data_IF_479006011305
#
_entry.id   IF_479006011305
#
_cell.length_a   1.000
_cell.length_b   1.000
_cell.length_c   1.000
_cell.angle_alpha   90.00
_cell.angle_beta   90.00
_cell.angle_gamma   90.00
#
_symmetry.space_group_name_H-M   'P 1'
#
loop_
_entity.id
_entity.type
_entity.pdbx_description
1 polymer ?
#
# COMPACT_ATOMS: atom_id res chain seq x y z
N UNK A 1 18.79 10.03 17.19
CA UNK A 1 18.93 10.58 16.18
C UNK A 1 18.93 11.69 15.93
N UNK A 2 19.34 12.31 14.92
CA UNK A 2 19.57 13.62 14.73
C UNK A 2 18.47 14.48 13.45
N UNK A 3 18.06 15.56 13.42
CA UNK A 3 17.20 16.01 11.98
C UNK A 3 18.05 16.44 11.36
N UNK A 4 18.22 16.04 10.23
CA UNK A 4 19.22 16.53 9.12
C UNK A 4 18.86 17.53 8.45
N UNK A 5 17.33 17.08 8.40
CA UNK A 5 16.80 18.07 7.24
C UNK A 5 15.15 18.49 7.09
N UNK A 6 14.78 19.39 6.42
CA UNK A 6 12.92 19.67 6.58
C UNK A 6 13.36 20.03 5.53
N UNK A 7 12.79 19.51 3.96
CA UNK A 7 12.51 19.38 2.70
C UNK A 7 10.80 19.93 2.27
N UNK A 8 10.71 21.26 2.31
CA UNK A 8 9.32 21.92 2.06
C UNK A 8 9.31 22.11 0.09
N UNK A 9 8.34 22.03 -0.53
CA UNK A 9 7.93 22.34 -1.67
C UNK A 9 6.91 23.81 -1.73
N UNK A 10 6.60 23.18 -2.99
CA UNK A 10 5.36 24.60 -3.73
C UNK A 10 4.73 24.79 -2.48
N UNK A 11 4.54 26.09 -1.87
CA UNK A 11 3.38 26.44 -1.05
C UNK A 11 4.05 26.11 0.33
N UNK A 12 5.41 25.79 0.18
CA UNK A 12 5.21 25.61 1.84
C UNK A 12 4.76 24.23 2.43
N UNK A 13 4.23 23.32 1.56
CA UNK A 13 4.03 22.23 1.78
C UNK A 13 4.91 20.96 2.37
N UNK A 14 5.42 20.50 3.33
CA UNK A 14 6.26 19.80 4.18
C UNK A 14 6.28 18.62 2.91
N UNK A 15 7.67 18.18 2.59
CA UNK A 15 7.81 17.26 1.42
C UNK A 15 8.47 15.83 2.58
N UNK A 16 9.49 16.38 3.26
CA UNK A 16 9.63 15.44 4.34
C UNK A 16 11.14 15.74 5.57
N UNK A 17 10.76 14.79 6.33
CA UNK A 17 11.49 15.48 7.61
C UNK A 17 12.80 14.26 7.55
N UNK A 18 14.11 14.39 7.83
CA UNK A 18 15.44 13.54 7.49
C UNK A 18 15.77 13.22 8.74
N UNK A 19 15.86 12.33 9.28
CA UNK A 19 16.33 12.28 10.36
C UNK A 19 18.00 11.35 10.42
N UNK A 20 18.87 11.50 10.61
CA UNK A 20 20.10 10.69 10.55
C UNK A 20 20.35 9.73 11.69
N UNK A 21 20.08 8.51 11.68
CA UNK A 21 19.90 7.31 11.97
C UNK A 21 21.12 7.25 13.51
N UNK A 22 21.32 7.09 14.36
CA UNK A 22 22.73 6.69 15.57
C UNK A 22 23.15 5.77 15.40
N UNK A 23 24.30 5.32 15.24
CA UNK A 23 24.60 3.97 15.30
C UNK A 23 24.20 3.29 16.28
N UNK A 24 23.45 3.24 17.20
CA UNK A 24 23.41 2.41 18.29
C UNK A 24 21.60 2.10 17.73
N UNK A 25 21.39 2.83 16.90
CA UNK A 25 19.35 2.29 16.71
C UNK A 25 20.07 1.90 15.67
N UNK A 26 20.62 1.61 14.60
CA UNK A 26 21.38 0.99 13.37
C UNK A 26 21.51 -0.64 13.78
N UNK A 27 22.18 -0.43 15.12
CA UNK A 27 22.53 -1.95 15.08
C UNK A 27 21.36 -2.73 15.97
N UNK A 28 20.64 -2.09 16.48
CA UNK A 28 19.48 -2.55 16.92
C UNK A 28 19.68 -2.30 18.30
N UNK A 29 21.03 -1.73 18.86
CA UNK A 29 21.36 -1.90 20.13
C UNK A 29 20.70 -0.43 21.16
N UNK A 30 20.12 0.30 20.78
CA UNK A 30 19.49 1.22 21.64
C UNK A 30 18.35 0.52 22.41
N UNK A 31 18.51 -0.45 23.38
CA UNK A 31 17.46 -1.02 24.19
C UNK A 31 17.91 -0.63 25.46
N UNK A 32 17.32 0.39 26.37
CA UNK A 32 18.13 1.47 27.35
C UNK A 32 17.52 2.50 27.06
N UNK A 33 17.61 3.40 28.21
CA UNK A 33 17.70 5.03 28.54
C UNK A 33 17.64 5.77 27.84
N UNK A 34 17.31 5.53 26.67
CA UNK A 34 17.14 6.90 25.36
C UNK A 34 15.65 6.22 24.38
N UNK A 35 14.95 5.26 24.76
CA UNK A 35 13.68 4.79 23.93
C UNK A 35 12.89 5.72 24.77
N UNK A 36 11.65 6.34 24.07
CA UNK A 36 10.81 7.17 24.57
C UNK A 36 9.53 6.19 25.27
N UNK A 37 9.39 5.94 26.92
CA UNK A 37 8.68 5.29 27.40
C UNK A 37 7.36 5.68 27.06
N UNK A 38 6.03 5.14 26.76
CA UNK A 38 4.71 5.70 26.63
C UNK A 38 4.09 5.36 28.24
N UNK A 39 3.26 6.48 28.72
CA UNK A 39 2.93 6.58 29.71
C UNK A 39 1.64 5.99 29.91
N UNK A 40 0.97 5.45 28.63
CA UNK A 40 -0.44 4.89 28.22
C UNK A 40 0.15 3.37 28.68
N UNK A 41 1.10 2.75 28.44
CA UNK A 41 1.76 1.61 28.21
C UNK A 41 1.52 1.00 29.49
N UNK A 42 0.68 0.15 29.75
CA UNK A 42 0.54 -0.67 30.86
C UNK A 42 0.96 -2.61 31.23
N UNK A 43 1.95 -2.61 30.24
CA UNK A 43 2.37 -3.93 29.94
C UNK A 43 1.10 -4.87 29.62
N UNK A 44 0.21 -4.43 29.97
CA UNK A 44 -1.67 -5.91 29.90
C UNK A 44 -1.62 -6.34 28.29
N UNK A 45 -2.28 -7.28 28.01
CA UNK A 45 -2.73 -7.87 26.96
C UNK A 45 -3.89 -6.53 26.55
N UNK A 46 -3.76 -6.64 24.91
CA UNK A 46 -5.19 -5.82 24.55
C UNK A 46 -6.60 -6.31 25.39
N UNK A 47 -6.73 -7.47 24.95
CA UNK A 47 -7.93 -8.09 25.30
C UNK A 47 -8.52 -7.55 27.14
N UNK A 48 -7.65 -7.18 27.75
CA UNK A 48 -8.00 -6.65 29.34
C UNK A 48 -7.65 -5.46 29.26
N UNK A 49 -8.00 -4.29 27.72
CA UNK A 49 -8.18 -2.81 27.48
C UNK A 49 -9.10 -3.11 27.58
N UNK A 50 -9.34 -1.30 27.52
CA UNK A 50 -10.31 -0.31 27.25
C UNK A 50 -10.13 0.00 26.27
N UNK A 51 -11.40 0.06 24.88
CA UNK A 51 -10.78 1.08 23.83
C UNK A 51 -10.67 2.30 23.66
N UNK A 52 -10.45 3.07 24.82
CA UNK A 52 -9.47 4.13 25.12
C UNK A 52 -8.36 4.05 25.88
N UNK A 53 -7.84 3.09 26.33
CA UNK A 53 -6.40 2.79 26.49
C UNK A 53 -5.60 2.41 25.38
N UNK A 54 -6.61 1.77 24.74
CA UNK A 54 -5.69 1.15 23.58
C UNK A 54 -5.60 2.11 22.46
N UNK A 55 -7.03 3.31 22.35
CA UNK A 55 -6.31 4.26 21.89
C UNK A 55 -5.63 5.08 22.42
N UNK A 56 -5.37 5.75 23.50
CA UNK A 56 -4.58 6.75 24.36
C UNK A 56 -2.74 6.31 24.31
N UNK A 57 -2.51 4.87 24.00
CA UNK A 57 -1.12 4.10 23.84
C UNK A 57 -0.39 4.31 21.87
N UNK A 58 -1.95 4.39 21.55
CA UNK A 58 -1.30 4.28 19.65
C UNK A 58 -1.26 5.85 19.76
N UNK A 59 -2.13 7.39 19.72
CA UNK A 59 -1.89 8.09 19.63
C UNK A 59 -0.53 8.65 20.30
N UNK A 60 -0.43 8.27 21.80
CA UNK A 60 0.94 8.74 22.32
C UNK A 60 1.80 8.27 21.26
N UNK A 61 2.28 6.84 20.70
CA UNK A 61 3.02 6.39 20.25
C UNK A 61 3.42 6.67 18.87
N UNK A 62 2.28 7.34 18.32
CA UNK A 62 2.52 7.67 16.59
C UNK A 62 2.13 6.88 16.04
N UNK A 63 1.46 4.95 16.70
CA UNK A 63 0.93 4.02 15.93
C UNK A 63 -0.18 4.12 15.38
N UNK A 64 -0.88 5.36 16.00
CA UNK A 64 -1.75 5.46 15.25
C UNK A 64 -2.65 5.54 13.95
N UNK A 65 -1.12 6.36 13.47
CA UNK A 65 -0.76 6.66 11.88
C UNK A 65 -0.89 5.72 10.91
N UNK A 66 -0.96 4.36 11.13
CA UNK A 66 -1.21 3.13 10.78
C UNK A 66 -2.53 3.03 10.20
N UNK A 67 -3.72 3.88 10.73
CA UNK A 67 -5.57 3.88 10.86
C UNK A 67 -5.27 4.68 9.47
N UNK A 68 -6.57 3.83 8.65
CA UNK A 68 -6.81 4.96 6.92
C UNK A 68 -8.45 5.05 7.52
N UNK A 69 -9.20 5.93 6.99
CA UNK A 69 -10.66 6.10 7.14
C UNK A 69 -11.12 5.74 5.58
N UNK A 70 -11.78 4.95 5.20
CA UNK A 70 -12.36 4.92 3.80
C UNK A 70 -14.12 5.84 4.34
N UNK A 71 -14.79 6.60 3.15
CA UNK A 71 -14.52 6.85 1.74
C UNK A 71 -13.15 8.21 1.97
N UNK A 72 -12.68 8.57 2.64
CA UNK A 72 -11.05 9.72 2.39
C UNK A 72 -9.93 9.07 2.70
N UNK A 73 -9.62 8.21 2.50
CA UNK A 73 -8.50 7.32 3.23
C UNK A 73 -7.50 8.32 3.96
N UNK A 74 -8.08 9.07 4.39
CA UNK A 74 -7.26 10.33 5.79
C UNK A 74 -6.88 9.13 6.67
N UNK A 75 -5.98 9.41 7.90
CA UNK A 75 -5.73 9.08 9.10
C UNK A 75 -7.16 9.20 9.61
N UNK A 76 -7.33 7.87 10.11
CA UNK A 76 -8.31 7.77 10.86
C UNK A 76 -8.09 8.78 12.17
N UNK A 77 -9.80 9.31 12.52
CA UNK A 77 -9.94 10.69 13.41
C UNK A 77 -9.75 9.54 14.79
N UNK A 78 -9.42 9.91 15.75
CA UNK A 78 -9.18 9.39 17.27
C UNK A 78 -10.86 10.02 18.02
N UNK A 79 -11.16 10.43 17.52
CA UNK A 79 -12.46 10.86 18.41
C UNK A 79 -13.95 10.04 17.62
N UNK A 80 -13.60 9.53 16.80
CA UNK A 80 -15.11 8.75 16.01
C UNK A 80 -14.17 7.00 16.30
N UNK A 81 -15.63 6.68 16.08
CA UNK A 81 -15.80 5.01 15.81
C UNK A 81 -15.92 4.52 14.15
N UNK A 82 -15.12 3.87 13.21
CA UNK A 82 -15.51 2.98 12.39
C UNK A 82 -16.85 2.18 12.61
N UNK A 83 -17.26 1.82 11.39
CA UNK A 83 -18.74 0.43 11.47
C UNK A 83 -17.88 -0.48 11.43
N UNK A 84 -16.98 -0.68 10.91
CA UNK A 84 -15.59 -2.33 11.03
C UNK A 84 -14.65 -1.66 10.41
N UNK A 85 -13.68 -2.35 10.87
CA UNK A 85 -12.45 -2.51 10.38
C UNK A 85 -11.86 -3.91 9.79
N UNK A 86 -10.81 -3.27 8.27
CA UNK A 86 -10.02 -3.87 7.39
C UNK A 86 -8.92 -4.09 8.08
N UNK A 87 -8.27 -5.64 8.02
CA UNK A 87 -7.09 -5.79 8.02
C UNK A 87 -6.79 -6.45 6.63
N UNK A 88 -5.50 -5.69 5.98
CA UNK A 88 -5.50 -6.44 4.77
C UNK A 88 -4.02 -7.15 5.00
N UNK A 89 -4.41 -8.73 4.80
CA UNK A 89 -3.64 -9.64 5.17
C UNK A 89 -3.46 -10.48 3.99
N UNK A 90 -3.25 -10.00 2.53
CA UNK A 90 -3.04 -10.55 1.43
C UNK A 90 -2.23 -9.49 0.60
N UNK A 91 -1.44 -9.71 -0.65
CA UNK A 91 -1.46 -8.32 -1.53
C UNK A 91 -1.33 -9.25 -2.99
N UNK A 92 -1.83 -8.72 -4.01
CA UNK A 92 -1.83 -9.21 -4.77
C UNK A 92 -1.39 -7.75 -6.23
N UNK A 93 -0.53 -7.04 -5.71
CA UNK A 93 0.05 -6.27 -6.74
C UNK A 93 1.47 -7.03 -6.65
N UNK A 94 1.96 -6.42 -8.23
CA UNK A 94 3.13 -7.65 -8.72
C UNK A 94 4.32 -7.29 -8.14
N UNK A 95 5.14 -8.05 -7.40
CA UNK A 95 6.18 -8.40 -7.27
C UNK A 95 5.83 -7.84 -5.84
N UNK A 96 4.51 -8.14 -5.42
CA UNK A 96 4.60 -8.07 -3.63
C UNK A 96 5.19 -8.99 -2.40
N UNK A 97 5.48 -8.66 -1.48
CA UNK A 97 5.71 -10.28 -0.96
C UNK A 97 5.03 -11.00 -0.26
N UNK A 98 5.28 -11.88 -0.20
CA UNK A 98 4.16 -13.32 0.46
C UNK A 98 3.91 -13.01 2.16
N UNK A 99 2.36 -12.60 2.26
CA UNK A 99 1.95 -12.37 3.26
C UNK A 99 2.74 -13.52 4.68
N UNK A 100 2.51 -14.54 4.29
CA UNK A 100 2.71 -15.70 4.92
C UNK A 100 4.63 -15.62 5.47
N UNK A 101 5.35 -14.94 4.72
CA UNK A 101 6.99 -15.53 4.78
C UNK A 101 7.06 -14.39 5.99
N UNK A 102 5.93 -13.03 5.42
CA UNK A 102 6.41 -11.84 6.51
C UNK A 102 5.78 -12.38 8.00
N UNK A 103 4.55 -12.96 8.08
CA UNK A 103 4.33 -13.59 9.24
C UNK A 103 5.06 -14.33 10.42
N UNK A 104 5.39 -15.13 9.30
CA UNK A 104 6.67 -16.31 9.90
C UNK A 104 7.32 -15.46 10.82
N UNK A 105 6.94 -16.46 12.69
CA UNK A 105 7.99 -15.67 13.60
C UNK A 105 7.20 -14.57 14.60
N UNK A 106 6.21 -13.63 13.80
CA UNK A 106 5.55 -12.55 14.36
C UNK A 106 4.01 -13.02 14.53
N UNK A 107 3.99 -14.25 14.94
CA UNK A 107 1.85 -14.41 15.03
C UNK A 107 1.65 -14.41 16.15
N UNK A 108 2.45 -14.57 17.42
CA UNK A 108 2.07 -13.64 18.91
C UNK A 108 2.04 -12.22 18.45
N UNK A 109 2.50 -11.44 18.14
CA UNK A 109 2.44 -10.22 17.67
C UNK A 109 1.07 -9.88 16.75
N UNK A 110 1.33 -10.41 15.95
CA UNK A 110 -0.08 -10.24 14.76
C UNK A 110 -1.41 -10.52 15.39
N UNK A 111 -1.65 -11.92 15.92
CA UNK A 111 -2.76 -12.19 17.17
C UNK A 111 -2.76 -10.74 18.01
N UNK A 112 -1.69 -9.97 18.93
CA UNK A 112 -1.93 -9.20 20.00
C UNK A 112 -2.70 -8.08 19.21
N UNK A 113 -1.85 -7.62 17.51
CA UNK A 113 -2.00 -6.30 17.35
C UNK A 113 -3.84 -6.48 16.77
N UNK A 114 -4.03 -7.63 16.22
CA UNK A 114 -5.63 -8.02 16.46
C UNK A 114 -6.55 -7.85 17.20
N UNK A 115 -6.35 -8.14 18.44
CA UNK A 115 -6.87 -7.51 19.65
C UNK A 115 -6.89 -6.27 20.06
N UNK A 116 -6.20 -5.64 20.17
CA UNK A 116 -5.72 -4.18 19.71
C UNK A 116 -6.78 -3.29 19.10
N UNK A 117 -6.81 -3.66 17.71
CA UNK A 117 -7.58 -3.20 16.67
C UNK A 117 -9.25 -3.59 17.00
N UNK A 118 -9.53 -4.43 17.41
CA UNK A 118 -10.34 -5.34 17.97
C UNK A 118 -10.97 -4.21 19.54
N UNK A 119 -10.61 -3.55 19.63
CA UNK A 119 -10.90 -2.31 20.69
C UNK A 119 -11.49 -1.30 20.76
N UNK A 120 -10.99 -0.94 18.94
CA UNK A 120 -11.36 0.02 18.20
C UNK A 120 -12.73 0.46 17.85
N UNK A 121 -13.37 -0.83 17.57
CA UNK A 121 -14.46 -0.47 17.08
C UNK A 121 -15.54 -1.87 17.56
N UNK A 122 -16.76 -0.88 17.85
CA UNK A 122 -17.91 -2.06 18.42
C UNK A 122 -18.41 -3.10 17.60
N UNK A 123 -17.65 -2.92 15.81
CA UNK A 123 -18.49 -3.89 14.66
C UNK A 123 -17.67 -5.06 14.65
N UNK A 124 -17.77 -5.28 13.10
CA UNK A 124 -16.62 -6.14 12.77
C UNK A 124 -15.17 -6.07 12.63
N UNK A 125 -14.86 -7.09 12.44
CA UNK A 125 -13.49 -6.97 11.91
C UNK A 125 -13.00 -8.02 11.35
N UNK A 126 -12.65 -7.57 9.87
CA UNK A 126 -12.55 -8.24 8.42
C UNK A 126 -10.58 -8.27 8.52
N UNK A 127 -10.43 -9.66 8.68
CA UNK A 127 -9.46 -10.27 8.43
C UNK A 127 -8.92 -10.71 6.63
N UNK A 128 -8.60 -10.21 5.58
CA UNK A 128 -8.71 -10.05 4.23
C UNK A 128 -7.61 -11.06 3.84
N UNK A 129 -7.54 -12.53 3.34
CA UNK A 129 -6.94 -12.76 3.18
C UNK A 129 -6.97 -13.86 1.68
N UNK A 130 -5.63 -14.52 1.58
CA UNK A 130 -5.85 -15.25 0.31
C UNK A 130 -6.12 -16.88 0.89
N UNK A 131 -6.81 -17.44 -0.40
CA UNK A 131 -7.17 -18.79 0.81
C UNK A 131 -5.75 -19.39 1.01
N UNK A 132 -4.63 -19.17 0.61
CA UNK A 132 -3.26 -20.04 0.83
C UNK A 132 -3.17 -19.47 2.09
N UNK A 133 -3.79 -18.51 3.07
CA UNK A 133 -2.91 -18.22 4.26
C UNK A 133 -2.71 -19.22 5.15
N UNK A 134 -1.36 -19.22 5.40
CA UNK A 134 -1.01 -20.16 6.73
C UNK A 134 -0.81 -19.72 8.21
N UNK A 135 -1.47 -18.39 8.37
CA UNK A 135 -0.92 -18.00 9.77
C UNK A 135 -2.62 -18.07 10.46
N UNK A 136 -2.30 -18.51 11.79
CA UNK A 136 -4.22 -18.74 12.80
C UNK A 136 -4.63 -17.18 13.30
N UNK A 137 -5.65 -17.20 13.26
CA UNK A 137 -6.28 -15.86 13.78
C UNK A 137 -6.90 -16.63 15.61
N UNK A 138 -7.05 -15.42 16.36
CA UNK A 138 -7.34 -15.04 17.23
C UNK A 138 -9.22 -15.20 17.30
N UNK A 139 -9.46 -16.31 17.98
CA UNK A 139 -10.67 -16.74 18.01
C UNK A 139 -11.65 -15.46 19.48
N UNK A 140 -12.11 -14.83 18.27
CA UNK A 140 -13.22 -13.36 19.36
C UNK A 140 -14.07 -13.33 18.55
N UNK A 141 -15.22 -12.83 18.76
CA UNK A 141 -17.16 -13.17 18.27
C UNK A 141 -17.09 -12.08 16.86
N UNK A 142 -16.50 -11.04 17.14
CA UNK A 142 -16.36 -10.00 16.12
C UNK A 142 -14.98 -10.06 14.90
N UNK A 143 -13.94 -10.98 15.17
CA UNK A 143 -13.20 -11.37 13.80
C UNK A 143 -13.83 -11.97 13.25
N UNK A 144 -14.19 -11.74 11.34
CA UNK A 144 -14.49 -12.40 10.44
C UNK A 144 -13.37 -12.71 9.68
N UNK A 145 -12.77 -14.03 9.26
CA UNK A 145 -11.53 -14.16 8.50
C UNK A 145 -12.22 -14.42 7.09
N UNK A 146 -11.88 -13.56 6.29
CA UNK A 146 -12.38 -13.05 4.21
C UNK A 146 -11.44 -13.65 3.77
N UNK A 147 -11.69 -14.69 2.89
CA UNK A 147 -10.63 -15.00 1.77
C UNK A 147 -11.16 -14.74 0.08
N UNK A 148 -10.19 -14.05 -0.13
CA UNK A 148 -10.26 -14.00 -1.21
C UNK A 148 -9.59 -14.44 -2.53
N UNK A 149 -9.56 -14.76 -3.69
CA UNK A 149 -8.75 -15.38 -4.89
C UNK A 149 -9.15 -14.58 -5.89
N UNK A 150 -7.91 -14.54 -6.60
CA UNK A 150 -7.85 -14.11 -8.05
C UNK A 150 -6.69 -12.88 -8.76
N UNK A 151 -6.66 -12.42 -9.79
CA UNK A 151 -5.80 -11.52 -9.72
C UNK A 151 -5.52 -9.73 -9.56
N UNK A 152 -4.51 -8.98 -9.39
CA UNK A 152 -4.98 -8.06 -8.93
C UNK A 152 -6.43 -7.52 -9.96
N UNK A 153 -7.10 -6.54 -9.04
CA UNK A 153 -7.10 -6.03 -7.81
C UNK A 153 -7.39 -6.75 -6.05
N UNK A 154 -7.12 -8.12 -6.31
CA UNK A 154 -7.94 -9.06 -5.43
C UNK A 154 -7.57 -8.93 -3.86
N UNK A 155 -5.97 -8.40 -3.64
CA UNK A 155 -6.00 -8.06 -2.52
C UNK A 155 -6.04 -6.36 -2.15
N UNK A 156 -6.74 -5.28 -2.56
CA UNK A 156 -6.76 -3.84 -2.59
C UNK A 156 -8.29 -3.98 -1.35
N UNK A 157 -7.70 -2.76 -0.95
CA UNK A 157 -9.01 -2.44 0.02
C UNK A 157 -10.04 -2.44 0.23
N UNK A 158 -10.17 -1.24 -1.42
CA UNK A 158 -11.40 -0.96 -1.77
C UNK A 158 -12.21 -2.02 -2.16
N UNK A 159 -12.20 -2.96 -3.06
CA UNK A 159 -12.72 -4.04 -3.73
C UNK A 159 -13.35 -5.31 -1.96
N UNK A 160 -12.21 -5.54 -1.04
CA UNK A 160 -12.89 -5.60 0.65
C UNK A 160 -13.99 -5.16 1.20
N UNK A 161 -13.67 -4.06 1.24
CA UNK A 161 -14.49 -2.76 1.50
C UNK A 161 -16.25 -3.19 0.43
N UNK A 162 -16.18 -3.03 -0.38
CA UNK A 162 -16.85 -2.75 -2.01
C UNK A 162 -18.17 -4.21 -1.72
N UNK A 163 -16.77 -5.26 -1.33
CA UNK A 163 -17.88 -6.55 -0.92
C UNK A 163 -18.22 -7.19 0.65
N UNK A 164 -18.14 -6.58 1.18
CA UNK A 164 -18.08 -6.97 2.58
C UNK A 164 -19.42 -5.72 3.34
N UNK A 165 -18.58 -4.55 3.29
CA UNK A 165 -19.20 -3.54 4.44
C UNK A 165 -19.16 -2.38 3.37
N UNK A 166 -19.50 -1.88 2.37
CA UNK A 166 -19.55 -0.73 1.63
C UNK A 166 -19.86 0.44 2.42
N UNK A 167 -18.66 1.68 2.11
CA UNK A 167 -19.30 2.71 2.39
C UNK A 167 -19.48 4.36 1.69
N UNK A 168 -20.21 5.09 2.48
CA UNK A 168 -21.13 6.10 1.92
C UNK A 168 -20.97 7.66 2.42
N UNK A 169 -21.22 8.59 2.30
CA UNK A 169 -21.07 9.76 3.00
C UNK A 169 -21.32 9.45 4.79
N UNK A 170 -22.47 8.90 5.34
CA UNK A 170 -23.12 8.61 6.48
C UNK A 170 -22.50 7.23 7.05
N UNK A 171 -21.72 6.67 6.51
CA UNK A 171 -20.79 4.98 6.79
C UNK A 171 -19.54 5.41 6.80
N UNK A 172 -18.79 5.30 7.69
CA UNK A 172 -17.22 5.26 7.27
C UNK A 172 -16.65 4.08 7.87
N UNK A 173 -15.64 3.49 7.26
CA UNK A 173 -14.58 1.99 8.19
C UNK A 173 -13.21 2.86 8.49
N UNK A 174 -12.63 2.15 8.72
CA UNK A 174 -11.35 1.91 9.58
C UNK A 174 -10.06 0.88 8.59
N UNK A 175 -8.79 0.63 8.17
CA UNK A 175 -8.42 -0.32 7.56
C UNK A 175 -6.81 0.13 7.80
N UNK A 176 -6.01 -0.94 7.80
CA UNK A 176 -5.28 -1.04 7.89
C UNK A 176 -3.93 -2.44 7.38
N UNK A 177 -3.35 -2.07 6.94
CA UNK A 177 -2.14 -3.52 6.52
C UNK A 177 -1.52 -4.50 7.63
N UNK A 178 -1.44 -5.86 7.38
CA UNK A 178 -0.90 -6.59 8.55
C UNK A 178 0.45 -6.53 9.17
N UNK A 179 1.34 -5.44 8.43
CA UNK A 179 2.49 -5.42 8.81
C UNK A 179 2.70 -4.06 10.17
N UNK A 180 1.57 -3.38 9.82
CA UNK A 180 1.27 -2.42 10.65
C UNK A 180 0.63 -3.37 12.32
N UNK A 181 -0.37 -4.27 12.11
CA UNK A 181 -1.22 -4.66 12.89
C UNK A 181 0.23 -5.80 14.00
N UNK A 182 1.29 -6.31 13.24
CA UNK A 182 2.06 -6.78 13.80
C UNK A 182 2.71 -5.95 14.68
N UNK A 183 3.52 -4.18 13.80
CA UNK A 183 3.76 -3.52 15.01
C UNK A 183 3.11 -2.76 15.80
N UNK A 184 1.95 -2.61 15.90
CA UNK A 184 1.23 -2.71 17.02
C UNK A 184 0.89 -3.79 18.00
N UNK A 185 0.90 -4.91 17.92
CA UNK A 185 1.54 -5.74 18.69
C UNK A 185 2.51 -5.56 19.82
N UNK A 186 4.01 -5.54 18.73
CA UNK A 186 5.01 -5.39 19.34
C UNK A 186 4.93 -4.48 20.59
N UNK A 187 4.28 -3.43 20.07
CA UNK A 187 4.20 -2.28 20.73
C UNK A 187 3.59 -2.47 22.33
N UNK A 188 2.55 -3.14 21.89
CA UNK A 188 1.48 -3.84 23.77
C UNK A 188 2.28 -5.14 24.25
N UNK A 189 3.32 -5.62 23.53
CA UNK A 189 4.40 -6.55 24.24
C UNK A 189 5.31 -6.14 24.24
N UNK A 190 6.02 -4.65 23.86
CA UNK A 190 7.81 -4.60 24.37
C UNK A 190 7.49 -3.12 24.67
N UNK A 191 6.01 -2.33 24.63
CA UNK A 191 6.20 -1.23 25.49
C UNK A 191 7.05 0.34 24.17
N UNK A 192 7.32 -0.23 23.19
CA UNK A 192 8.98 0.00 22.38
C UNK A 192 8.11 0.20 20.75
N UNK A 193 8.01 1.21 20.07
CA UNK A 193 7.52 1.55 18.97
C UNK A 193 8.23 0.71 17.68
N UNK A 194 7.66 -0.19 16.83
CA UNK A 194 8.19 -1.09 16.14
C UNK A 194 8.23 -0.83 14.90
N UNK A 195 9.18 -0.21 14.28
CA UNK A 195 9.54 0.82 13.19
C UNK A 195 10.02 -0.34 12.07
N UNK A 196 10.34 -1.86 12.72
CA UNK A 196 11.10 -2.64 11.33
C UNK A 196 9.95 -2.81 10.35
N UNK A 197 10.32 -2.91 9.27
CA UNK A 197 9.38 -3.27 8.02
C UNK A 197 10.21 -4.44 7.37
N UNK A 198 9.39 -5.39 6.47
CA UNK A 198 10.06 -6.45 5.77
C UNK A 198 9.24 -5.77 4.16
N UNK A 199 10.01 -5.56 3.40
CA UNK A 199 9.35 -5.06 1.78
C UNK A 199 10.01 -6.40 0.72
N UNK A 200 9.58 -6.41 -0.38
CA UNK A 200 10.12 -6.53 -1.45
C UNK A 200 10.94 -5.72 -1.81
N UNK A 201 11.94 -5.91 -2.07
CA UNK A 201 12.82 -4.96 -3.41
C UNK A 201 13.03 -5.75 -4.61
N UNK A 202 12.17 -5.43 -5.83
CA UNK A 202 12.16 -6.39 -6.66
C UNK A 202 11.76 -5.50 -7.87
N UNK A 203 11.99 -6.02 -8.96
CA UNK A 203 11.56 -5.11 -10.59
C UNK A 203 12.47 -5.71 -11.60
N UNK A 204 12.46 -5.15 -12.83
CA UNK A 204 13.49 -5.77 -14.12
C UNK A 204 15.03 -5.19 -13.75
N UNK A 205 15.09 -4.44 -13.02
CA UNK A 205 16.46 -3.99 -12.59
C UNK A 205 17.34 -4.05 -11.45
N UNK A 206 16.54 -5.04 -10.70
CA UNK A 206 17.23 -5.26 -9.37
C UNK A 206 17.97 -6.80 -9.81
N UNK A 207 19.13 -7.04 -9.52
CA UNK A 207 20.53 -7.77 -9.59
C UNK A 207 19.83 -8.84 -8.65
N UNK A 208 18.94 -9.04 -7.38
CA UNK A 208 18.87 -9.60 -6.73
C UNK A 208 17.41 -9.94 -6.02
N UNK A 209 16.77 -9.81 -6.62
CA UNK A 209 15.13 -9.58 -5.46
C UNK A 209 14.90 -10.22 -5.15
N UNK A 210 14.40 -10.04 -3.62
CA UNK A 210 14.14 -10.30 -2.32
C UNK A 210 13.75 -9.64 -1.24
N UNK A 211 13.27 -10.56 -0.70
CA UNK A 211 12.54 -9.69 1.05
C UNK A 211 13.79 -9.01 1.55
N UNK A 212 13.64 -7.84 1.71
CA UNK A 212 14.96 -6.86 3.11
C UNK A 212 13.88 -6.41 4.12
N UNK A 213 14.29 -7.00 5.65
CA UNK A 213 14.52 -6.19 6.46
C UNK A 213 14.99 -4.88 6.24
N UNK A 214 14.22 -3.66 6.99
CA UNK A 214 14.30 -2.15 6.36
C UNK A 214 13.52 -1.81 7.54
N UNK A 215 13.49 0.14 7.73
CA UNK A 215 12.46 0.82 8.52
C UNK A 215 11.57 1.34 7.63
N UNK A 216 10.29 2.13 8.82
CA UNK A 216 9.72 3.11 8.06
C UNK A 216 10.78 4.25 8.03
N UNK A 217 10.32 4.63 6.42
CA UNK A 217 10.82 5.82 6.13
C UNK A 217 12.47 5.65 5.50
N UNK A 218 12.56 4.55 5.67
CA UNK A 218 13.90 3.98 5.01
C UNK A 218 14.34 4.86 3.75
N UNK A 219 15.43 5.20 3.78
CA UNK A 219 16.18 5.86 2.24
C UNK A 219 16.37 4.64 1.22
N UNK A 220 15.28 5.64 0.37
CA UNK A 220 15.37 4.22 -1.27
C UNK A 220 16.41 4.11 -1.73
N UNK A 221 17.45 5.63 -1.90
CA UNK A 221 18.56 5.51 -2.32
C UNK A 221 19.84 4.61 -1.98
N UNK A 222 19.89 4.48 -0.25
CA UNK A 222 20.49 3.61 0.26
C UNK A 222 20.27 2.06 0.64
N UNK A 223 18.81 2.19 0.18
CA UNK A 223 18.12 0.21 0.39
C UNK A 223 18.45 -0.31 -0.92
N UNK A 224 18.70 0.26 -2.11
CA UNK A 224 19.28 0.17 -3.22
C UNK A 224 20.68 0.54 -3.64
N UNK A 225 21.56 0.54 -2.95
CA UNK A 225 23.08 0.87 -3.55
C UNK A 225 23.47 -0.61 -3.70
N UNK A 226 24.08 -0.96 -4.60
CA UNK A 226 24.77 -1.95 -5.16
C UNK A 226 23.40 -3.09 -5.90
N UNK A 227 22.33 -3.32 -5.73
CA UNK A 227 21.42 -3.72 -6.04
C UNK A 227 20.87 -3.29 -7.49
N UNK A 228 21.27 -3.02 -8.12
CA UNK A 228 20.71 -2.96 -9.21
C UNK A 228 21.74 -3.12 -10.33
N UNK A 229 21.09 -3.14 -12.14
CA UNK A 229 21.80 -3.63 -13.23
C UNK A 229 22.94 -2.08 -13.61
N UNK A 230 23.43 -2.35 -14.39
CA UNK A 230 24.03 -1.01 -15.02
C UNK A 230 22.62 -0.12 -15.63
N UNK A 231 22.50 1.03 -15.83
CA UNK A 231 22.19 1.70 -16.03
C UNK A 231 20.96 3.07 -15.33
N UNK A 232 20.09 3.62 -16.16
CA UNK A 232 19.00 4.30 -15.54
C UNK A 232 17.82 4.16 -14.99
N UNK A 233 17.62 4.14 -13.93
CA UNK A 233 16.54 3.11 -13.23
C UNK A 233 15.64 4.14 -12.55
N UNK A 234 14.10 4.07 -12.35
CA UNK A 234 13.31 4.53 -11.50
C UNK A 234 12.83 3.70 -10.86
N UNK A 235 13.33 4.39 -9.17
CA UNK A 235 13.25 3.78 -7.96
C UNK A 235 11.46 4.06 -7.50
N UNK A 236 11.08 3.27 -6.78
CA UNK A 236 9.23 3.69 -6.51
C UNK A 236 9.11 2.64 -5.54
N UNK A 237 8.67 3.84 -4.48
CA UNK A 237 8.10 3.32 -3.46
C UNK A 237 6.87 2.86 -3.48
N UNK A 238 6.41 1.74 -3.08
CA UNK A 238 5.31 1.10 -3.10
C UNK A 238 5.62 0.39 -4.84
N UNK A 239 4.11 -0.18 -5.17
CA UNK A 239 3.93 -0.83 -6.55
C UNK A 239 4.33 -0.20 -7.79
N UNK A 240 4.38 -0.67 -8.45
CA UNK A 240 4.36 -0.04 -10.07
C UNK A 240 2.97 0.45 -10.48
N UNK A 241 2.08 0.00 -9.72
CA UNK A 241 0.63 0.63 -10.21
C UNK A 241 -0.13 1.81 -9.47
N UNK A 242 0.34 1.39 -7.98
CA UNK A 242 0.05 2.61 -6.83
C UNK A 242 1.17 3.62 -5.91
N UNK A 243 2.49 3.14 -6.52
CA UNK A 243 3.61 3.77 -6.15
C UNK A 243 4.03 5.01 -6.50
N UNK A 244 4.93 5.77 -5.56
CA UNK A 244 5.36 7.06 -5.55
C UNK A 244 6.94 6.67 -6.18
N UNK A 245 7.19 7.66 -6.91
CA UNK A 245 8.86 8.08 -7.62
C UNK A 245 9.49 8.35 -6.33
N UNK A 246 10.62 7.98 -6.25
CA UNK A 246 11.63 8.10 -5.12
C UNK A 246 12.58 9.05 -5.37
N UNK A 247 12.52 10.32 -5.87
CA UNK A 247 13.61 11.30 -5.82
C UNK A 247 14.74 10.96 -5.24
N UNK A 248 16.16 11.51 -5.86
CA UNK A 248 17.36 11.30 -5.09
C UNK A 248 17.35 12.60 -4.46
N UNK A 249 17.64 12.48 -3.02
CA UNK A 249 17.78 13.26 -1.87
C UNK A 249 15.81 13.99 -1.21
N UNK A 250 15.91 14.54 -1.98
CA UNK A 250 14.53 15.69 -0.82
C UNK A 250 13.30 14.57 -0.38
N UNK A 251 12.52 13.46 -1.08
CA UNK A 251 11.83 12.74 -0.93
C UNK A 251 11.55 11.25 -0.93
N UNK A 252 13.05 10.51 -1.23
CA UNK A 252 13.77 9.56 -1.65
C UNK A 252 13.13 8.25 -0.49
N UNK A 253 12.04 8.27 -0.02
CA UNK A 253 11.77 7.06 1.30
C UNK A 253 10.99 6.81 0.52
N UNK A 254 11.37 5.70 1.74
CA UNK A 254 10.09 4.77 1.69
C UNK A 254 8.31 4.72 2.29
N UNK A 255 7.40 5.01 1.95
CA UNK A 255 6.16 5.43 2.26
C UNK A 255 5.49 4.63 3.59
N UNK A 256 4.98 5.83 3.80
CA UNK A 256 4.19 4.90 5.35
C UNK A 256 3.55 3.61 5.05
N UNK A 257 2.73 3.63 3.91
CA UNK A 257 1.63 2.38 3.91
C UNK A 257 2.34 1.07 2.49
N UNK A 258 3.80 1.92 2.20
CA UNK A 258 4.34 1.33 1.47
C UNK A 258 4.96 -0.01 1.69
N UNK A 259 4.68 -1.43 1.08
CA UNK A 259 5.36 -2.58 1.78
C UNK A 259 6.14 -3.07 0.67
N UNK A 260 6.65 -2.55 -0.68
CA UNK A 260 7.16 -2.60 -1.17
C UNK A 260 8.00 -1.43 -1.79
N UNK A 261 9.17 -2.38 -2.24
CA UNK A 261 10.07 -0.80 -3.77
C UNK A 261 10.25 -2.01 -5.21
N UNK A 262 9.78 -0.81 -6.04
CA UNK A 262 9.63 -1.65 -6.99
C UNK A 262 10.86 -0.81 -8.15
N UNK A 263 12.07 -1.44 -8.85
CA UNK A 263 12.90 -0.66 -9.33
C UNK A 263 12.27 -0.91 -10.98
N UNK A 264 12.32 0.00 -11.98
CA UNK A 264 12.18 -0.37 -13.64
C UNK A 264 13.12 0.20 -14.46
N UNK A 265 13.13 0.04 -15.72
CA UNK A 265 14.00 0.93 -16.21
C UNK A 265 13.44 2.34 -16.44
N UNK A 266 14.06 3.44 -16.76
CA UNK A 266 14.30 4.74 -17.10
C UNK A 266 14.51 4.78 -18.69
N UNK A 267 13.24 4.77 -19.25
CA UNK A 267 13.35 4.61 -20.71
C UNK A 267 13.30 6.22 -21.45
N UNK A 268 14.33 6.38 -21.96
CA UNK A 268 14.31 7.64 -22.61
C UNK A 268 14.58 7.52 -24.75
N UNK A 269 14.32 6.37 -24.81
CA UNK A 269 14.20 6.08 -26.06
C UNK A 269 12.91 6.08 -27.02
N UNK A 270 13.05 7.12 -28.32
CA UNK A 270 12.29 7.09 -29.07
C UNK A 270 11.71 5.57 -30.08
N UNK A 271 11.22 4.18 -29.99
CA UNK A 271 11.38 3.93 -30.90
C UNK A 271 10.87 4.47 -32.46
N UNK A 272 11.89 4.24 -33.61
CA UNK A 272 11.63 4.24 -34.52
C UNK A 272 10.75 3.70 -35.50
N UNK A 273 9.77 4.32 -35.80
CA UNK A 273 8.40 3.00 -36.61
C UNK A 273 7.11 2.47 -35.35
N UNK A 274 7.64 2.59 -33.88
CA UNK A 274 7.12 1.51 -33.26
C UNK A 274 5.66 0.80 -33.64
N UNK A 275 4.98 1.59 -33.74
CA UNK A 275 3.38 1.33 -34.14
C UNK A 275 3.08 0.17 -35.42
N UNK A 276 4.60 0.53 -36.37
CA UNK A 276 4.48 -0.58 -37.52
C UNK A 276 4.80 -2.06 -37.01
N UNK A 277 5.77 -2.04 -35.59
CA UNK A 277 6.57 -3.23 -35.20
C UNK A 277 5.28 -4.23 -34.72
N UNK A 278 5.41 -5.58 -34.81
CA UNK A 278 4.55 -6.68 -34.72
C UNK A 278 4.57 -6.65 -33.19
N UNK A 279 4.89 -6.35 -32.12
CA UNK A 279 5.10 -6.34 -30.88
C UNK A 279 4.57 -7.43 -30.16
N UNK A 280 6.16 -8.11 -30.32
CA UNK A 280 6.26 -9.56 -29.40
C UNK A 280 6.61 -9.15 -27.99
N UNK A 281 7.27 -8.01 -27.58
CA UNK A 281 7.68 -7.70 -26.66
C UNK A 281 6.46 -6.65 -25.60
N UNK A 282 5.25 -6.32 -26.80
CA UNK A 282 4.34 -5.15 -26.35
C UNK A 282 3.06 -5.83 -25.29
N UNK A 283 2.82 -4.88 -24.46
CA UNK A 283 1.76 -5.63 -23.73
C UNK A 283 0.59 -4.81 -23.92
N UNK A 284 -0.18 -5.20 -24.10
CA UNK A 284 -1.78 -4.93 -24.66
C UNK A 284 -2.90 -5.50 -23.88
N UNK A 285 -3.64 -5.10 -23.59
CA UNK A 285 -5.03 -5.73 -23.26
C UNK A 285 -6.47 -6.23 -23.94
N UNK A 286 -5.85 -5.50 -25.13
CA UNK A 286 -6.55 -5.84 -26.80
C UNK A 286 -5.39 -7.02 -27.09
N UNK A 287 -6.48 -7.23 -28.38
CA UNK A 287 -5.27 -8.23 -28.77
C UNK A 287 -4.63 -7.96 -30.48
N UNK A 288 -4.45 -6.77 -29.90
CA UNK A 288 -3.59 -6.22 -30.59
C UNK A 288 -2.12 -6.31 -31.47
N UNK A 289 -1.02 -6.45 -30.32
CA UNK A 289 0.42 -8.08 -30.42
C UNK A 289 0.58 -8.89 -30.65
N UNK A 290 1.55 -9.71 -30.96
CA UNK A 290 1.82 -10.99 -31.19
C UNK A 290 2.15 -11.45 -29.98
N UNK A 291 2.46 -10.85 -28.72
CA UNK A 291 2.83 -11.07 -27.33
C UNK A 291 1.24 -11.91 -26.69
N UNK A 292 0.57 -11.72 -27.53
CA UNK A 292 -0.81 -12.28 -27.17
C UNK A 292 -1.09 -13.80 -27.26
N UNK A 293 -0.01 -14.52 -28.17
CA UNK A 293 -0.30 -15.12 -28.54
C UNK A 293 0.88 -16.23 -27.79
N UNK A 294 1.58 -15.91 -26.73
CA UNK A 294 2.41 -16.41 -26.06
C UNK A 294 1.90 -16.08 -24.70
N UNK A 295 1.38 -17.16 -23.98
CA UNK A 295 0.70 -17.37 -22.66
C UNK A 295 1.61 -17.38 -21.59
N UNK A 296 1.66 -16.87 -20.40
CA UNK A 296 2.75 -16.61 -19.69
C UNK A 296 3.78 -15.51 -19.47
N UNK A 297 4.02 -15.03 -20.93
CA UNK A 297 4.82 -14.00 -21.28
C UNK A 297 5.27 -13.14 -20.21
N UNK A 298 6.30 -12.66 -19.81
CA UNK A 298 6.69 -12.18 -18.70
C UNK A 298 7.26 -10.85 -19.37
N UNK A 299 6.72 -9.22 -18.92
CA UNK A 299 7.16 -7.88 -19.27
C UNK A 299 8.03 -7.43 -18.50
N UNK A 300 9.43 -6.92 -19.18
CA UNK A 300 10.19 -5.79 -18.38
C UNK A 300 9.75 -4.16 -18.46
N UNK A 301 8.20 -3.89 -17.99
CA UNK A 301 7.84 -3.05 -17.88
C UNK A 301 8.96 -1.87 -17.97
N UNK A 302 9.13 -0.44 -18.05
CA UNK A 302 10.11 0.59 -17.94
C UNK A 302 8.98 2.05 -18.21
N UNK A 303 9.62 3.16 -18.14
CA UNK A 303 8.35 4.02 -17.75
C UNK A 303 8.35 4.68 -18.73
N UNK A 304 8.14 4.28 -19.73
CA UNK A 304 7.68 4.23 -21.25
C UNK A 304 6.19 4.73 -21.27
N UNK A 305 5.27 5.25 -21.66
CA UNK A 305 3.86 4.85 -21.79
C UNK A 305 3.47 4.55 -23.61
N UNK A 306 4.45 4.16 -23.91
CA UNK A 306 4.21 3.85 -25.15
C UNK A 306 3.27 4.17 -26.22
N UNK A 307 3.25 5.93 -25.92
CA UNK A 307 2.12 6.55 -26.27
C UNK A 307 1.64 8.03 -25.79
N UNK A 308 1.28 9.07 -26.42
CA UNK A 308 0.85 10.38 -25.86
C UNK A 308 -0.74 10.61 -25.16
N UNK A 309 -1.41 11.07 -24.45
CA UNK A 309 -2.71 11.66 -23.99
C UNK A 309 -3.32 11.70 -25.58
N UNK A 310 -4.57 11.05 -25.01
CA UNK A 310 -5.64 11.10 -25.89
C UNK A 310 -7.29 11.24 -25.29
N UNK A 311 -8.37 11.06 -25.79
CA UNK A 311 -9.56 11.20 -24.90
C UNK A 311 -9.76 10.17 -25.11
N UNK A 312 -10.57 9.50 -23.79
CA UNK A 312 -11.18 8.91 -23.61
C UNK A 312 -11.71 8.29 -24.24
N UNK A 313 -11.61 6.94 -24.89
CA UNK A 313 -13.00 6.03 -25.92
C UNK A 313 -13.45 4.99 -25.10
N UNK A 314 -14.67 4.81 -25.28
CA UNK A 314 -15.47 4.26 -23.91
C UNK A 314 -15.76 2.45 -24.87
N UNK A 315 -14.58 1.82 -25.26
CA UNK A 315 -14.11 0.77 -25.68
C UNK A 315 -14.39 -0.65 -24.73
N UNK A 316 -14.82 -0.39 -23.71
CA UNK A 316 -15.22 -1.79 -22.90
C UNK A 316 -13.70 -1.99 -21.83
N UNK A 317 -12.35 -1.44 -21.97
CA UNK A 317 -11.34 -2.11 -21.27
C UNK A 317 -11.54 -1.72 -20.04
N UNK A 318 -12.03 -0.51 -19.02
CA UNK A 318 -12.15 -0.40 -17.68
C UNK A 318 -12.96 -1.70 -17.15
N UNK A 319 -14.09 -1.77 -17.86
CA UNK A 319 -14.93 -3.15 -16.85
C UNK A 319 -14.20 -4.31 -16.99
N UNK A 320 -13.29 -4.61 -17.68
CA UNK A 320 -12.09 -5.80 -17.67
C UNK A 320 -11.23 -5.86 -16.57
N UNK A 321 -10.90 -4.95 -15.56
CA UNK A 321 -9.93 -4.71 -14.73
C UNK A 321 -10.91 -4.07 -13.37
N UNK A 322 -12.30 -3.87 -13.46
CA UNK A 322 -12.69 -3.41 -12.47
C UNK A 322 -13.67 -4.08 -11.86
N UNK A 323 -13.64 -4.71 -11.07
CA UNK A 323 -14.15 -5.61 -9.64
C UNK A 323 -15.16 -5.67 -9.32
N UNK A 324 -15.81 -4.43 -9.07
CA UNK A 324 -16.47 -3.79 -8.69
C UNK A 324 -17.54 -3.66 -9.43
N UNK A 325 -18.51 -3.22 -8.64
CA UNK A 325 -19.79 -3.34 -9.37
C UNK A 325 -20.57 -1.49 -9.52
N UNK A 326 -19.57 -1.37 -10.47
CA UNK A 326 -19.55 0.35 -10.87
C UNK A 326 -19.42 0.19 -12.33
N UNK A 327 -19.96 1.56 -12.97
CA UNK A 327 -20.05 1.73 -14.29
C UNK A 327 -18.41 2.74 -14.10
N UNK A 328 -17.40 1.93 -14.51
CA UNK A 328 -16.20 2.18 -15.03
C UNK A 328 -15.68 3.69 -15.82
N UNK A 329 -16.16 2.79 -16.94
CA UNK A 329 -16.26 4.15 -17.81
C UNK A 329 -16.53 5.63 -17.90
N UNK A 330 -17.80 5.82 -17.14
CA UNK A 330 -18.60 6.92 -16.80
C UNK A 330 -18.07 7.60 -15.91
N UNK A 331 -17.58 6.76 -14.84
CA UNK A 331 -16.89 7.12 -13.48
C UNK A 331 -15.69 7.86 -13.73
N UNK A 332 -14.76 7.09 -14.52
CA UNK A 332 -13.55 7.60 -15.19
C UNK A 332 -13.30 8.67 -15.84
N UNK A 333 -14.89 9.20 -16.55
CA UNK A 333 -15.23 10.28 -17.42
C UNK A 333 -15.86 11.60 -16.48
N UNK A 334 -16.35 11.35 -15.41
CA UNK A 334 -16.72 12.32 -14.22
C UNK A 334 -15.60 13.04 -13.30
N UNK A 335 -14.57 11.66 -13.17
CA UNK A 335 -13.21 12.41 -12.74
C UNK A 335 -12.55 13.02 -13.74
N UNK A 336 -12.39 12.97 -14.80
CA UNK A 336 -11.65 13.96 -15.59
C UNK A 336 -12.59 15.19 -16.04
N UNK A 337 -13.64 14.89 -16.22
CA UNK A 337 -14.47 16.37 -16.46
C UNK A 337 -14.57 17.08 -14.85
N UNK A 338 -14.47 16.56 -13.66
CA UNK A 338 -14.52 16.98 -12.36
C UNK A 338 -15.65 17.00 -11.75
N UNK A 339 -16.28 16.43 -12.49
CA UNK A 339 -17.94 16.33 -12.21
C UNK A 339 -17.62 15.61 -10.95
N UNK A 340 -17.66 16.20 -9.90
CA UNK A 340 -17.88 16.01 -8.15
C UNK A 340 -19.36 15.43 -8.07
N UNK A 341 -20.27 15.88 -8.39
CA UNK A 341 -21.56 15.22 -8.29
C UNK A 341 -21.76 13.92 -9.26
N UNK A 342 -21.42 13.97 -10.31
CA UNK A 342 -21.83 12.74 -10.77
C UNK A 342 -20.24 11.39 -10.63
N UNK A 343 -19.46 11.78 -10.59
CA UNK A 343 -18.48 10.58 -9.71
C UNK A 343 -19.04 9.83 -8.34
N UNK A 344 -19.92 10.78 -7.36
CA UNK A 344 -20.29 10.50 -6.31
C UNK A 344 -21.56 9.60 -6.74
N UNK A 345 -21.98 9.96 -7.42
CA UNK A 345 -23.68 8.92 -7.92
C UNK A 345 -22.80 7.61 -8.55
N UNK A 346 -22.00 7.57 -9.25
CA UNK A 346 -20.52 6.51 -9.93
C UNK A 346 -20.12 5.90 -8.63
N UNK A 347 -20.22 6.17 -7.51
CA UNK A 347 -19.81 5.38 -6.08
C UNK A 347 -18.47 5.73 -6.33
N UNK A 348 -17.69 7.10 -6.33
CA UNK A 348 -16.62 7.18 -6.15
C UNK A 348 -15.85 7.31 -4.56
N UNK A 349 -16.83 7.32 -3.95
CA UNK A 349 -16.51 7.82 -2.50
C UNK A 349 -16.11 6.36 -2.18
N UNK A 350 -16.22 5.30 -2.77
CA UNK A 350 -15.53 3.54 -1.84
C UNK A 350 -14.65 3.92 -2.50
N UNK A 351 -13.83 4.65 -3.50
CA UNK A 351 -12.52 4.45 -4.04
C UNK A 351 -11.46 5.35 -3.47
N UNK A 352 -10.42 4.96 -3.44
CA UNK A 352 -8.85 5.64 -3.65
C UNK A 352 -8.42 5.10 -4.73
N UNK A 353 -6.99 6.09 -4.80
CA UNK A 353 -6.54 5.94 -5.99
C UNK A 353 -5.63 4.35 -6.40
N UNK A 354 -5.57 3.24 -5.87
CA UNK A 354 -5.15 2.40 -5.58
C UNK A 354 -6.23 1.61 -6.21
N UNK A 355 -7.46 1.84 -6.34
CA UNK A 355 -8.59 0.89 -6.69
C UNK A 355 -8.51 1.58 -8.08
N UNK A 356 -8.74 2.89 -8.73
CA UNK A 356 -8.38 3.35 -10.02
C UNK A 356 -7.15 2.66 -10.97
N UNK A 357 -5.87 1.94 -10.26
CA UNK A 357 -4.52 2.14 -10.45
C UNK A 357 -4.48 1.30 -11.99
N UNK A 358 -5.48 0.10 -11.90
CA UNK A 358 -5.40 -0.61 -13.42
C UNK A 358 -5.95 -0.05 -14.16
N UNK A 359 -7.53 1.16 -13.97
CA UNK A 359 -7.74 1.37 -15.06
C UNK A 359 -7.07 2.98 -15.86
N UNK A 360 -5.78 3.31 -14.95
CA UNK A 360 -5.04 4.23 -15.58
C UNK A 360 -3.97 3.48 -16.69
N UNK A 361 -3.25 2.54 -16.04
CA UNK A 361 -2.49 1.36 -16.69
C UNK A 361 -3.27 1.13 -17.82
N UNK A 362 -4.49 0.36 -18.11
CA UNK A 362 -4.74 -0.16 -19.13
C UNK A 362 -5.69 0.69 -19.92
N UNK A 363 -5.78 2.26 -19.83
CA UNK A 363 -6.23 3.49 -20.36
C UNK A 363 -5.44 3.36 -21.31
N UNK A 364 -6.31 3.75 -22.99
CA UNK A 364 -5.90 3.62 -24.17
C UNK A 364 -5.36 5.43 -23.83
N UNK A 365 -6.35 6.28 -23.65
CA UNK A 365 -5.97 7.54 -23.45
C UNK A 365 -4.49 7.92 -23.13
N UNK A 366 -3.88 7.15 -21.95
CA UNK A 366 -2.78 7.59 -21.43
C UNK A 366 -3.45 8.44 -19.96
N UNK A 367 -4.50 8.20 -19.80
CA UNK A 367 -4.95 9.06 -18.42
C UNK A 367 -4.70 8.70 -16.94
N UNK A 368 -4.40 9.43 -15.85
CA UNK A 368 -3.73 9.32 -14.65
C UNK A 368 -5.19 9.40 -14.17
N UNK A 369 -5.82 8.26 -13.68
CA UNK A 369 -7.75 8.81 -13.20
C UNK A 369 -7.42 8.55 -11.52
#
# INVERSE_FOLDING_TARGET
GTVRAVHRGDRRALSSIVIDVDRADHEGSSRGADEVSFSSFSGRHPNGLTGDEVRELLVESGAWLALRGRPFSRVANPNQRPHSIFVTAMDTNPLAADVNEVIRGSEDAFERGLFAVAKLTEGPIFVCSGVDSQFHLPDFSRLQHEQFEGPHPAGVVGLHIHKLDPVDRSKMVWHLNYQDVIGIGMLFQTGSLSVSRIVSLAGPSVMRPRLVRTRLGASLAGLVEGELIAGEHRIISGSVFSGRRAPSGESGYLGRYHLQVSVIAEERTREFLGWLAPGFNKFSIGNTFISRLLPGKQFAFTTSTQGSKRAIIPIGVYERVMPMDLLPTFLARAIVMRDTERAEELGCLELDEEDMALCSFVCPGKTDF
#
